data_IF_643219930348
#
_entry.id   IF_643219930348
#
_cell.length_a   1.000
_cell.length_b   1.000
_cell.length_c   1.000
_cell.angle_alpha   90.00
_cell.angle_beta   90.00
_cell.angle_gamma   90.00
#
_symmetry.space_group_name_H-M   'P 1'
#
loop_
_entity.id
_entity.type
_entity.pdbx_description
1 polymer ?
#
# COMPACT_ATOMS: atom_id res chain seq x y z
N UNK A 1 7.62 19.89 4.39
CA UNK A 1 7.62 19.07 3.19
C UNK A 1 8.79 19.42 1.99
N UNK A 2 9.27 18.81 1.50
CA UNK A 2 10.96 19.15 0.13
C UNK A 2 9.68 19.80 -0.97
N UNK A 3 10.93 21.01 -1.40
CA UNK A 3 9.74 21.33 -2.64
C UNK A 3 10.64 20.55 -4.08
N UNK A 4 9.97 20.43 -4.75
CA UNK A 4 9.93 20.05 -6.19
C UNK A 4 11.02 20.22 -6.87
N UNK A 5 11.29 21.28 -6.56
CA UNK A 5 12.50 22.35 -7.67
C UNK A 5 13.70 21.78 -6.36
N UNK A 6 13.84 21.28 -5.10
CA UNK A 6 15.06 21.17 -4.72
C UNK A 6 15.51 19.82 -4.69
N UNK A 7 14.12 18.61 -4.95
CA UNK A 7 14.62 17.69 -5.01
C UNK A 7 14.94 17.40 -6.25
N UNK A 8 14.04 17.87 -7.60
CA UNK A 8 14.81 18.00 -8.92
C UNK A 8 15.83 17.98 -9.08
N UNK A 9 16.47 19.13 -8.35
CA UNK A 9 18.04 19.74 -8.31
C UNK A 9 19.18 18.85 -7.64
N UNK A 10 18.60 18.03 -6.45
CA UNK A 10 19.13 17.09 -5.64
C UNK A 10 18.85 15.97 -6.44
N UNK A 11 18.06 15.42 -7.12
CA UNK A 11 18.07 14.25 -8.02
C UNK A 11 18.78 14.30 -9.29
N UNK A 12 19.29 15.19 -9.90
CA UNK A 12 19.82 15.94 -10.90
C UNK A 12 18.35 14.87 -12.12
N UNK A 13 17.33 15.23 -11.86
CA UNK A 13 16.02 14.71 -12.71
C UNK A 13 15.23 16.06 -13.13
N UNK A 14 14.62 16.33 -13.81
CA UNK A 14 13.81 17.13 -14.66
C UNK A 14 12.31 17.38 -13.77
N UNK A 15 12.04 18.59 -13.18
CA UNK A 15 10.98 18.57 -12.55
C UNK A 15 9.72 17.73 -12.75
N UNK A 16 9.46 17.91 -14.43
CA UNK A 16 8.34 17.32 -14.78
C UNK A 16 8.66 15.63 -14.39
N UNK A 17 10.12 14.72 -14.40
CA UNK A 17 9.96 13.78 -13.99
C UNK A 17 9.08 13.00 -12.43
N UNK A 18 9.93 14.30 -11.45
CA UNK A 18 9.52 14.30 -9.89
C UNK A 18 8.12 14.41 -10.37
N UNK A 19 7.42 15.29 -10.67
CA UNK A 19 5.62 15.37 -10.94
C UNK A 19 5.39 14.25 -11.12
N UNK A 20 6.13 13.39 -11.95
CA UNK A 20 5.31 12.35 -12.96
C UNK A 20 5.59 11.09 -11.60
N UNK A 21 6.07 10.91 -11.04
CA UNK A 21 6.99 9.63 -9.73
C UNK A 21 5.62 10.64 -8.82
N UNK A 22 5.67 11.53 -8.45
CA UNK A 22 4.33 12.29 -7.35
C UNK A 22 3.34 11.53 -7.63
N UNK A 23 2.61 11.70 -9.02
CA UNK A 23 1.61 10.77 -9.64
C UNK A 23 1.32 9.80 -9.91
N UNK A 24 2.60 8.98 -9.54
CA UNK A 24 2.18 7.58 -9.99
C UNK A 24 2.27 7.10 -11.11
N UNK A 25 2.92 7.95 -12.17
CA UNK A 25 2.61 7.72 -13.69
C UNK A 25 4.00 6.62 -13.85
N UNK A 26 3.11 5.42 -14.60
CA UNK A 26 4.35 4.17 -14.26
C UNK A 26 5.24 4.64 -16.04
N UNK A 27 5.22 5.43 -16.34
CA UNK A 27 6.19 6.12 -17.78
C UNK A 27 7.18 6.12 -16.57
N UNK A 28 7.73 6.26 -15.86
CA UNK A 28 8.82 6.95 -15.04
C UNK A 28 9.53 5.61 -14.80
N UNK A 29 10.76 5.65 -15.10
CA UNK A 29 11.70 4.41 -15.44
C UNK A 29 12.33 4.06 -13.61
N UNK A 30 11.71 3.06 -13.06
CA UNK A 30 12.43 2.60 -11.50
C UNK A 30 13.06 2.80 -11.00
N UNK A 31 14.89 2.93 -11.90
CA UNK A 31 15.93 4.17 -11.36
C UNK A 31 15.50 5.27 -11.22
N UNK A 32 15.10 6.09 -11.52
CA UNK A 32 14.36 7.23 -11.17
C UNK A 32 13.82 7.82 -9.88
N UNK A 33 13.11 6.53 -9.65
CA UNK A 33 12.47 6.22 -8.42
C UNK A 33 13.32 6.00 -7.55
N UNK A 34 14.21 4.91 -7.43
CA UNK A 34 15.17 4.63 -6.46
C UNK A 34 15.85 5.91 -6.43
N UNK A 35 16.84 6.68 -7.48
CA UNK A 35 17.47 7.77 -6.87
C UNK A 35 16.96 9.19 -5.83
N UNK A 36 15.33 9.28 -5.67
CA UNK A 36 14.91 9.68 -5.49
C UNK A 36 13.98 9.21 -3.74
N UNK A 37 13.94 8.00 -4.33
CA UNK A 37 13.83 7.43 -2.21
C UNK A 37 15.28 7.66 -1.65
N UNK A 38 16.68 7.10 -2.43
CA UNK A 38 17.16 7.81 -1.52
C UNK A 38 17.97 9.03 -1.25
N UNK A 39 17.63 10.06 -1.67
CA UNK A 39 17.69 11.56 -1.08
C UNK A 39 16.89 11.43 -0.04
N UNK A 40 15.49 10.63 0.07
CA UNK A 40 14.27 10.83 1.29
C UNK A 40 14.62 10.05 2.42
N UNK A 41 15.62 8.94 1.97
CA UNK A 41 15.43 8.12 3.19
C UNK A 41 14.37 7.28 3.14
N UNK A 42 13.69 6.70 1.97
CA UNK A 42 12.91 5.74 1.98
C UNK A 42 13.44 4.09 1.63
N UNK A 43 13.00 3.58 2.07
CA UNK A 43 13.32 1.71 1.41
C UNK A 43 12.27 0.95 1.14
N UNK A 44 12.54 0.44 0.09
CA UNK A 44 11.49 -0.48 -0.30
C UNK A 44 11.37 -1.57 -0.08
N UNK A 45 10.53 -1.86 0.44
CA UNK A 45 9.62 -3.58 1.12
C UNK A 45 9.02 -4.34 -0.12
N UNK A 46 9.70 -5.22 -0.34
CA UNK A 46 8.68 -6.31 -1.45
C UNK A 46 7.66 -6.88 -0.36
N UNK A 47 6.49 -7.13 -0.68
CA UNK A 47 5.63 -7.58 -0.08
C UNK A 47 4.53 -8.59 -1.34
N UNK A 48 5.12 -9.93 -1.02
CA UNK A 48 4.17 -10.98 -1.91
C UNK A 48 2.71 -10.65 -1.92
N UNK A 49 2.29 -10.03 -3.34
CA UNK A 49 0.87 -9.63 -3.48
C UNK A 49 0.06 -11.56 -2.52
N UNK A 50 -0.16 -11.98 -2.75
CA UNK A 50 -0.52 -13.85 -2.53
C UNK A 50 -0.74 -13.25 -1.02
N UNK A 51 -0.35 -12.66 -0.04
CA UNK A 51 -0.36 -12.49 1.35
C UNK A 51 -1.75 -11.91 1.28
N UNK A 52 -1.87 -10.76 0.32
CA UNK A 52 -3.23 -9.65 0.91
C UNK A 52 -4.38 -11.17 -0.16
N UNK A 53 -3.91 -11.98 -0.64
CA UNK A 53 -4.89 -12.94 -1.35
C UNK A 53 -5.56 -14.16 -0.40
N UNK A 54 -6.57 -13.08 0.59
CA UNK A 54 -7.23 -14.17 1.57
C UNK A 54 -7.74 -15.00 0.86
N UNK A 55 -7.86 -16.19 1.24
CA UNK A 55 -8.83 -17.06 0.67
C UNK A 55 -9.78 -17.22 1.37
N UNK A 56 -10.72 -16.44 0.58
CA UNK A 56 -12.32 -16.82 1.44
C UNK A 56 -12.64 -18.00 1.54
N UNK A 57 -12.14 -18.67 2.16
CA UNK A 57 -12.67 -20.11 2.22
C UNK A 57 -12.74 -20.24 3.85
N UNK A 58 -13.33 -19.98 4.98
CA UNK A 58 -14.19 -20.83 5.97
C UNK A 58 -13.37 -21.54 6.69
N UNK A 59 -13.02 -20.93 7.91
CA UNK A 59 -12.69 -22.88 9.02
C UNK A 59 -13.28 -21.76 10.05
N UNK A 60 -14.10 -21.67 10.31
CA UNK A 60 -15.07 -21.79 12.00
C UNK A 60 -14.47 -22.70 12.74
N UNK A 61 -13.29 -22.31 13.54
CA UNK A 61 -13.30 -23.21 14.90
C UNK A 61 -14.74 -23.23 15.74
N UNK A 62 -15.71 -24.25 15.18
CA UNK A 62 -16.79 -24.68 16.27
C UNK A 62 -15.79 -25.04 17.80
N UNK A 63 -16.00 -23.93 18.64
CA UNK A 63 -15.28 -23.99 19.89
C UNK A 63 -16.76 -24.74 20.69
N UNK A 64 -16.75 -25.33 21.47
CA UNK A 64 -17.99 -25.96 22.24
C UNK A 64 -18.38 -25.52 23.41
N UNK A 65 -19.47 -24.99 23.08
CA UNK A 65 -20.30 -24.33 24.73
C UNK A 65 -20.47 -22.59 24.64
N UNK A 66 -21.44 -22.09 24.00
CA UNK A 66 -22.37 -21.23 24.23
C UNK A 66 -24.30 -21.35 24.33
N UNK A 67 -24.59 -22.05 25.48
CA UNK A 67 -25.86 -22.05 25.28
C UNK A 67 -26.69 -21.00 25.58
N UNK A 68 -26.81 -19.73 25.05
CA UNK A 68 -27.17 -18.38 25.01
C UNK A 68 -28.73 -19.00 24.54
N UNK A 69 -30.05 -19.36 25.47
CA UNK A 69 -30.87 -18.89 25.36
C UNK A 69 -31.13 -17.19 25.05
N UNK A 70 -31.73 -17.29 23.68
CA UNK A 70 -32.57 -15.82 23.51
C UNK A 70 -33.34 -15.79 22.57
N UNK A 71 -35.01 -16.41 22.71
CA UNK A 71 -35.81 -16.29 21.85
C UNK A 71 -36.24 -14.49 21.99
N UNK A 72 -36.39 -14.23 20.60
CA UNK A 72 -36.89 -12.78 20.40
C UNK A 72 -36.54 -12.76 18.77
N UNK A 73 -38.02 -12.63 18.38
CA UNK A 73 -38.10 -12.37 16.85
C UNK A 73 -38.53 -11.44 15.98
N UNK A 74 -38.15 -11.00 15.25
CA UNK A 74 -38.40 -9.71 14.46
C UNK A 74 -38.23 -9.79 13.08
N UNK A 75 -39.53 -10.01 12.63
CA UNK A 75 -40.39 -10.03 11.39
C UNK A 75 -39.62 -10.43 10.23
N UNK A 76 -41.24 -10.62 9.23
CA UNK A 76 -41.55 -11.14 8.12
C UNK A 76 -41.37 -10.02 6.86
#
# INVERSE_FOLDING_TARGET
GWRIDDLASKANLSRRTIMKIEKGDTSVTFANVLVLMDILGLSLRLIDLNLFVRPHNQITYQDENNVINNEDGWYE
#
